data_IF_064276132559
#
_entry.id   IF_064276132559
#
_cell.length_a   1.000
_cell.length_b   1.000
_cell.length_c   1.000
_cell.angle_alpha   90.00
_cell.angle_beta   90.00
_cell.angle_gamma   90.00
#
_symmetry.space_group_name_H-M   'P 1'
#
loop_
_entity.id
_entity.type
_entity.pdbx_description
1 polymer ?
#
# COMPACT_ATOMS: atom_id res chain seq x y z
N UNK A 1 15.81 -7.03 -15.56
CA UNK A 1 16.20 -6.23 -15.19
C UNK A 1 16.17 -6.03 -13.70
N UNK A 2 17.15 -5.06 -13.15
CA UNK A 2 17.62 -4.55 -11.78
C UNK A 2 16.46 -3.88 -11.29
N UNK A 3 15.89 -4.57 -9.95
CA UNK A 3 14.78 -3.27 -9.44
C UNK A 3 15.26 -3.14 -7.83
N UNK A 4 15.06 -2.44 -7.23
CA UNK A 4 15.72 -1.46 -5.78
C UNK A 4 14.33 -1.23 -5.42
N UNK A 5 14.21 -2.11 -4.21
CA UNK A 5 13.27 -2.06 -3.08
C UNK A 5 13.46 -1.53 -2.06
N UNK A 6 13.13 -0.33 -1.65
CA UNK A 6 12.92 0.12 -0.72
C UNK A 6 11.92 -0.10 0.15
N UNK A 7 12.21 -0.42 1.46
CA UNK A 7 11.38 -1.13 1.97
C UNK A 7 11.10 -2.39 2.09
N UNK A 8 11.80 -3.37 1.30
CA UNK A 8 11.96 -4.88 1.09
C UNK A 8 11.41 -5.60 1.98
N UNK A 9 11.75 -5.07 3.55
CA UNK A 9 11.80 -6.31 4.46
C UNK A 9 10.58 -6.33 4.94
N UNK A 10 9.58 -5.10 4.58
CA UNK A 10 7.95 -5.08 4.59
C UNK A 10 7.22 -6.54 4.36
N UNK A 11 6.18 -6.13 4.87
CA UNK A 11 4.84 -7.37 4.14
C UNK A 11 5.16 -6.98 2.40
N UNK A 12 4.53 -6.30 1.90
CA UNK A 12 4.61 -5.82 0.47
C UNK A 12 5.88 -5.84 -0.45
N UNK A 13 7.13 -5.77 0.48
CA UNK A 13 8.18 -5.63 -0.28
C UNK A 13 8.82 -7.36 -0.34
N UNK A 14 8.16 -7.86 0.70
CA UNK A 14 9.09 -9.31 0.88
C UNK A 14 8.26 -10.39 -0.16
N UNK A 15 7.15 -9.92 -0.31
CA UNK A 15 6.10 -10.80 -1.74
C UNK A 15 6.47 -9.75 -2.70
N UNK A 16 6.38 -8.73 -3.44
CA UNK A 16 7.11 -8.36 -4.51
C UNK A 16 8.89 -9.06 -4.69
N UNK A 17 9.71 -8.74 -3.86
CA UNK A 17 11.07 -9.34 -4.29
C UNK A 17 10.75 -10.89 -4.58
N UNK A 18 9.93 -11.54 -3.69
CA UNK A 18 9.82 -13.18 -4.08
C UNK A 18 9.65 -13.02 -5.83
N UNK A 19 8.62 -12.43 -5.98
CA UNK A 19 7.83 -12.78 -7.50
C UNK A 19 8.50 -11.90 -8.38
N UNK A 20 9.30 -10.88 -8.21
CA UNK A 20 10.29 -10.52 -8.95
C UNK A 20 11.60 -11.49 -8.97
N UNK A 21 12.14 -11.98 -8.03
CA UNK A 21 13.12 -13.10 -8.19
C UNK A 21 12.96 -14.53 -9.51
N UNK A 22 11.27 -14.74 -8.86
CA UNK A 22 10.65 -15.74 -10.09
C UNK A 22 10.83 -15.84 -10.93
N UNK A 23 10.80 -14.40 -11.89
CA UNK A 23 10.88 -13.65 -12.97
C UNK A 23 11.96 -13.71 -13.32
N UNK A 24 13.15 -14.11 -12.82
CA UNK A 24 14.27 -13.68 -13.33
C UNK A 24 15.00 -12.19 -13.20
N UNK A 25 14.05 -11.47 -11.95
CA UNK A 25 14.94 -10.54 -12.07
C UNK A 25 16.00 -10.48 -10.78
N UNK A 26 16.64 -9.48 -11.01
CA UNK A 26 17.72 -9.00 -10.02
C UNK A 26 17.16 -7.85 -8.77
N UNK A 27 17.52 -8.05 -7.65
CA UNK A 27 16.32 -7.35 -6.72
C UNK A 27 17.73 -6.97 -5.73
N UNK A 28 17.64 -5.27 -5.36
CA UNK A 28 18.12 -5.06 -4.13
C UNK A 28 17.04 -4.35 -3.46
N UNK A 29 17.08 -4.88 -2.38
CA UNK A 29 16.18 -4.65 -0.87
C UNK A 29 16.85 -3.99 -0.32
N UNK A 30 16.27 -2.84 0.45
CA UNK A 30 16.42 -2.21 1.45
C UNK A 30 15.33 -2.29 3.11
N UNK A 31 15.88 -1.94 3.64
CA UNK A 31 15.34 -2.14 5.38
C UNK A 31 15.93 -1.86 6.46
N UNK A 32 15.27 -1.62 7.39
CA UNK A 32 16.39 -1.00 8.67
C UNK A 32 16.80 -2.46 9.79
N UNK A 33 16.07 -3.76 8.95
CA UNK A 33 16.62 -4.86 9.65
C UNK A 33 17.87 -5.82 9.76
N UNK A 34 18.58 -6.12 10.45
CA UNK A 34 19.55 -6.67 10.48
C UNK A 34 19.81 -8.13 9.16
N UNK A 35 18.98 -8.48 8.81
CA UNK A 35 19.19 -9.97 8.30
C UNK A 35 17.72 -9.45 7.43
N UNK A 36 17.91 -10.32 6.18
CA UNK A 36 16.83 -10.00 4.99
C UNK A 36 15.90 -11.06 5.45
N UNK A 37 14.40 -11.10 5.61
CA UNK A 37 13.63 -12.46 5.85
C UNK A 37 13.15 -13.38 4.85
N UNK A 38 14.12 -13.13 3.57
CA UNK A 38 13.91 -14.42 2.88
C UNK A 38 15.03 -15.20 2.53
N UNK A 39 15.03 -16.40 1.90
CA UNK A 39 15.96 -17.26 1.99
C UNK A 39 17.02 -16.72 1.22
N UNK A 40 18.48 -16.68 1.02
CA UNK A 40 19.10 -16.15 0.15
C UNK A 40 19.18 -16.71 -0.92
N UNK A 41 19.34 -15.72 -2.10
CA UNK A 41 19.64 -16.31 -3.58
C UNK A 41 20.35 -15.29 -4.43
N UNK A 42 21.11 -16.00 -5.64
CA UNK A 42 22.30 -15.75 -5.88
C UNK A 42 21.54 -14.26 -6.97
N UNK A 43 20.88 -13.82 -7.04
CA UNK A 43 19.91 -12.36 -8.15
C UNK A 43 19.63 -11.64 -6.83
N UNK A 44 19.64 -11.55 -4.89
CA UNK A 44 19.25 -10.56 -4.32
C UNK A 44 20.16 -10.14 -3.44
N UNK A 45 20.53 -9.17 -3.05
CA UNK A 45 21.33 -8.09 -2.77
C UNK A 45 20.30 -7.30 -1.38
N UNK A 46 21.02 -7.16 -0.36
CA UNK A 46 20.37 -6.41 0.48
C UNK A 46 21.26 -5.63 1.52
N UNK A 47 20.66 -4.67 1.68
CA UNK A 47 21.02 -3.24 1.83
C UNK A 47 20.32 -3.05 3.19
N UNK A 48 21.18 -3.24 4.45
CA UNK A 48 20.79 -2.49 5.69
C UNK A 48 20.77 -0.72 5.60
N UNK A 49 19.51 0.31 5.68
CA UNK A 49 19.30 1.29 5.59
C UNK A 49 18.25 1.80 6.17
N UNK A 50 18.81 2.99 6.72
CA UNK A 50 17.43 4.13 7.23
C UNK A 50 17.14 5.27 5.83
N UNK A 51 16.58 4.90 5.38
CA UNK A 51 16.18 5.90 3.71
C UNK A 51 15.74 7.07 4.26
N UNK A 52 15.49 7.63 5.30
CA UNK A 52 15.25 9.28 6.13
C UNK A 52 16.27 9.85 6.00
N UNK A 53 17.07 9.11 5.75
CA UNK A 53 19.03 9.77 5.68
C UNK A 53 19.79 9.66 4.92
N UNK A 54 20.84 10.26 4.30
CA UNK A 54 21.65 9.86 3.13
C UNK A 54 22.57 9.02 3.52
N UNK A 55 22.71 8.27 2.76
CA UNK A 55 24.19 7.08 3.13
C UNK A 55 24.43 6.16 1.85
N UNK A 56 25.27 5.44 1.57
CA UNK A 56 25.76 4.54 1.28
C UNK A 56 24.64 3.51 0.28
N UNK A 57 23.74 3.13 0.96
CA UNK A 57 22.77 3.09 -0.10
C UNK A 57 22.60 3.27 -1.21
N UNK A 58 22.46 4.78 -1.34
CA UNK A 58 21.74 5.31 -2.75
C UNK A 58 23.10 5.02 -3.52
N UNK A 59 24.52 4.46 -3.38
CA UNK A 59 25.28 3.75 -4.35
C UNK A 59 24.85 2.58 -4.89
N UNK A 60 24.03 1.74 -4.28
CA UNK A 60 23.44 0.86 -4.57
C UNK A 60 22.18 0.61 -5.57
N UNK A 61 21.53 1.92 -4.93
CA UNK A 61 20.23 2.48 -5.66
C UNK A 61 20.79 2.72 -7.28
N UNK A 62 22.09 3.52 -7.52
CA UNK A 62 22.40 4.05 -8.67
C UNK A 62 22.87 2.86 -10.13
N UNK A 63 22.84 1.60 -9.45
CA UNK A 63 22.51 0.25 -10.10
C UNK A 63 21.15 0.12 -10.81
N UNK A 64 20.28 0.64 -10.04
CA UNK A 64 18.82 0.16 -10.58
C UNK A 64 18.62 0.34 -12.21
N UNK A 65 17.51 -0.45 -12.43
CA UNK A 65 16.74 0.20 -13.70
C UNK A 65 15.38 0.25 -13.60
N UNK A 66 15.09 -0.04 -12.13
CA UNK A 66 13.68 0.58 -11.57
C UNK A 66 13.52 0.93 -10.56
N UNK A 67 12.99 1.53 -9.49
CA UNK A 67 12.93 2.19 -7.87
C UNK A 67 11.37 1.74 -7.50
N UNK A 68 11.35 0.60 -6.66
CA UNK A 68 9.80 1.26 -5.70
C UNK A 68 10.08 1.13 -4.75
N UNK A 69 9.54 2.63 -4.47
CA UNK A 69 9.41 2.48 -2.82
C UNK A 69 8.15 2.57 -1.76
N UNK A 70 8.33 1.57 -0.88
CA UNK A 70 7.31 0.89 0.10
C UNK A 70 7.81 1.45 1.39
N UNK A 71 8.34 2.41 1.26
CA UNK A 71 8.68 2.88 3.03
C UNK A 71 7.87 3.54 3.17
N UNK A 72 7.44 3.66 4.59
CA UNK A 72 6.23 4.45 5.60
C UNK A 72 6.18 3.99 7.01
N UNK A 73 6.23 4.37 7.98
CA UNK A 73 5.99 4.26 9.37
C UNK A 73 4.16 3.93 9.04
N UNK A 74 4.29 2.68 9.63
CA UNK A 74 2.41 1.91 9.86
C UNK A 74 1.63 3.05 10.54
N UNK A 75 0.23 3.45 10.21
CA UNK A 75 -0.30 4.24 10.50
C UNK A 75 -1.42 3.64 11.72
N UNK A 76 -1.18 2.28 12.29
CA UNK A 76 -1.36 1.64 12.94
C UNK A 76 -0.76 2.16 14.66
N UNK A 77 -1.13 3.06 15.35
CA UNK A 77 -0.52 3.56 16.53
C UNK A 77 -1.56 4.67 16.74
N UNK A 78 -1.17 4.92 18.10
CA UNK A 78 -1.77 6.34 18.57
C UNK A 78 -1.07 7.93 17.86
N UNK A 79 -1.92 8.42 17.30
CA UNK A 79 -1.54 9.69 16.85
C UNK A 79 -1.32 10.40 17.38
N UNK A 80 -0.45 10.96 18.20
CA UNK A 80 0.48 12.00 18.83
C UNK A 80 1.12 13.39 17.70
N UNK A 81 1.24 14.05 18.30
CA UNK A 81 2.00 14.79 17.25
C UNK A 81 3.02 14.15 16.73
N UNK A 82 4.39 13.80 17.89
CA UNK A 82 5.53 12.55 17.60
C UNK A 82 5.26 11.66 16.53
N UNK A 83 4.18 11.03 16.32
CA UNK A 83 3.99 9.86 15.75
C UNK A 83 3.18 9.96 14.55
N UNK A 84 2.31 11.46 14.39
CA UNK A 84 1.80 12.19 13.17
C UNK A 84 3.42 12.62 12.66
N UNK A 85 4.25 13.04 13.06
CA UNK A 85 5.67 13.62 11.99
C UNK A 85 6.22 12.75 11.66
N UNK A 86 6.07 11.53 12.39
CA UNK A 86 6.99 9.98 11.81
C UNK A 86 6.42 9.48 10.89
N UNK A 87 5.09 9.57 10.40
CA UNK A 87 4.22 8.56 9.46
C UNK A 87 4.52 10.04 8.43
N UNK A 88 4.73 10.99 8.68
CA UNK A 88 4.80 12.23 7.51
C UNK A 88 6.47 11.87 6.73
N UNK A 89 7.61 12.24 7.75
CA UNK A 89 8.98 12.02 7.80
C UNK A 89 9.28 10.50 6.72
N UNK A 90 8.82 9.45 7.80
CA UNK A 90 8.94 8.14 6.56
C UNK A 90 9.04 8.38 5.48
N UNK A 91 8.00 9.06 4.80
CA UNK A 91 7.52 9.07 3.38
C UNK A 91 8.02 10.35 2.65
N UNK A 92 7.89 11.29 3.36
CA UNK A 92 8.60 12.67 2.44
C UNK A 92 9.91 12.24 2.37
N UNK A 93 10.65 12.14 3.18
CA UNK A 93 12.07 12.44 3.52
C UNK A 93 12.71 11.36 2.43
N UNK A 94 11.65 9.80 2.86
CA UNK A 94 12.61 8.77 2.13
C UNK A 94 12.49 9.02 0.92
N UNK A 95 11.53 9.39 0.16
CA UNK A 95 11.06 9.74 -1.37
C UNK A 95 11.87 10.88 -1.82
N UNK A 96 11.66 12.02 -0.70
CA UNK A 96 13.12 13.17 -1.42
C UNK A 96 14.37 12.73 -1.56
N UNK A 97 14.79 11.57 -0.46
CA UNK A 97 16.59 11.63 -0.56
C UNK A 97 16.43 10.26 -2.11
N UNK A 98 15.86 9.80 -1.77
CA UNK A 98 15.33 8.41 -3.20
C UNK A 98 15.29 9.42 -4.42
N UNK A 99 14.62 10.53 -5.10
CA UNK A 99 14.30 10.79 -5.74
C UNK A 99 15.77 11.97 -6.30
N UNK A 100 16.09 12.42 -4.91
CA UNK A 100 17.80 13.23 -5.59
C UNK A 100 18.78 12.40 -5.72
N UNK A 101 18.78 10.88 -5.50
CA UNK A 101 19.94 9.56 -6.24
C UNK A 101 19.39 9.02 -7.53
N UNK A 102 18.42 9.48 -7.92
CA UNK A 102 18.03 9.16 -9.37
C UNK A 102 18.55 9.45 -10.46
N UNK A 103 19.60 9.31 -11.30
CA UNK A 103 19.50 9.41 -12.98
C UNK A 103 18.84 8.90 -13.80
N UNK A 104 18.60 9.48 -15.12
CA UNK A 104 17.47 9.78 -15.83
C UNK A 104 18.47 8.75 -16.80
N UNK A 105 20.17 8.95 -17.18
CA UNK A 105 20.50 7.90 -17.79
C UNK A 105 20.47 6.41 -17.00
N UNK A 106 19.83 6.11 -16.27
CA UNK A 106 19.42 4.44 -15.47
C UNK A 106 18.28 4.06 -15.45
N UNK A 107 17.56 5.25 -14.46
CA UNK A 107 16.40 4.59 -13.90
C UNK A 107 15.91 5.12 -14.86
N UNK A 108 15.05 4.26 -15.70
CA UNK A 108 13.50 4.79 -16.24
C UNK A 108 12.35 4.88 -15.15
N UNK A 109 12.30 4.97 -14.26
CA UNK A 109 10.79 4.62 -13.81
C UNK A 109 11.48 4.52 -11.91
N UNK A 110 10.26 5.60 -11.32
CA UNK A 110 10.06 5.20 -9.75
C UNK A 110 8.90 4.77 -9.55
N UNK A 111 8.04 3.57 -8.73
CA UNK A 111 6.68 3.88 -8.20
C UNK A 111 7.22 3.37 -7.15
N UNK A 112 6.71 4.91 -6.65
CA UNK A 112 6.10 5.74 -5.10
C UNK A 112 5.36 5.19 -4.79
N UNK A 113 4.94 4.18 -3.34
CA UNK A 113 4.26 3.91 -2.73
C UNK A 113 3.12 5.42 -2.26
N UNK A 114 2.04 5.27 -2.56
CA UNK A 114 0.78 6.45 -2.13
C UNK A 114 0.21 5.19 -1.13
N UNK A 115 -1.18 6.24 -0.91
CA UNK A 115 -2.80 5.31 -0.53
C UNK A 115 -4.07 5.94 -0.57
N UNK A 116 -4.74 5.09 -0.65
CA UNK A 116 -6.24 5.68 -0.82
C UNK A 116 -6.88 6.54 -0.13
N UNK A 117 -6.05 6.82 1.06
CA UNK A 117 -6.20 7.36 2.28
C UNK A 117 -5.70 8.98 1.73
N UNK A 118 -5.38 9.31 0.60
CA UNK A 118 -4.85 10.42 -0.65
C UNK A 118 -6.66 11.52 -0.59
N UNK A 119 -7.57 10.95 -0.94
CA UNK A 119 -8.77 10.92 -0.96
C UNK A 119 -9.49 11.69 0.02
N UNK A 120 -9.18 11.75 1.36
CA UNK A 120 -10.05 11.18 2.42
C UNK A 120 -11.46 10.56 2.44
N UNK A 121 -12.46 11.08 3.37
CA UNK A 121 -13.67 10.72 3.19
C UNK A 121 -14.95 11.24 2.51
N UNK A 122 -14.76 10.67 1.32
CA UNK A 122 -15.72 11.15 0.57
C UNK A 122 -17.62 10.65 0.37
N UNK A 123 -17.58 9.98 1.13
CA UNK A 123 -19.42 8.83 1.11
C UNK A 123 -19.24 8.52 0.07
N UNK A 124 -20.24 8.01 -0.85
CA UNK A 124 -20.51 7.66 -2.09
C UNK A 124 -19.91 7.97 -3.23
N UNK A 125 -19.03 8.85 -3.41
CA UNK A 125 -18.26 9.49 -4.40
C UNK A 125 -17.54 8.18 -5.39
N UNK A 126 -17.52 8.08 -6.41
CA UNK A 126 -16.67 7.00 -6.91
C UNK A 126 -15.24 7.86 -7.24
N UNK A 127 -13.95 7.48 -6.61
CA UNK A 127 -13.01 7.80 -6.36
C UNK A 127 -11.83 7.73 -8.04
N UNK A 128 -11.84 8.04 -8.68
CA UNK A 128 -10.64 7.38 -9.70
C UNK A 128 -9.53 8.54 -9.47
N UNK A 129 -8.84 8.28 -10.25
CA UNK A 129 -7.25 8.77 -10.52
C UNK A 129 -7.20 10.38 -10.07
N UNK A 130 -8.43 10.71 -11.08
CA UNK A 130 -8.52 12.24 -11.41
C UNK A 130 -8.70 13.34 -9.88
N UNK A 131 -9.72 12.22 -8.97
CA UNK A 131 -10.49 12.88 -8.23
C UNK A 131 -9.37 13.16 -7.14
N UNK A 132 -9.97 14.61 -6.75
CA UNK A 132 -9.21 15.74 -5.71
C UNK A 132 -8.76 14.97 -4.63
N UNK A 133 -7.63 15.29 -3.62
CA UNK A 133 -6.99 15.25 -2.22
C UNK A 133 -8.23 15.41 -1.38
N UNK A 134 -8.14 14.45 -0.30
CA UNK A 134 -8.96 14.89 1.03
C UNK A 134 -8.27 16.02 2.25
N UNK A 135 -8.86 16.73 2.73
CA UNK A 135 -8.80 18.03 3.49
C UNK A 135 -8.14 17.16 4.58
N UNK A 136 -8.10 16.08 5.43
CA UNK A 136 -7.87 15.46 6.74
C UNK A 136 -5.78 15.29 6.27
N UNK A 137 -5.95 14.56 7.67
CA UNK A 137 -4.18 14.19 7.82
C UNK A 137 -3.13 13.73 6.65
N UNK A 138 -4.52 12.31 6.63
CA UNK A 138 -4.10 11.42 5.53
C UNK A 138 -3.55 11.95 3.50
N UNK A 139 -4.77 12.78 3.83
CA UNK A 139 -4.98 13.53 2.61
C UNK A 139 -3.56 14.43 2.47
N UNK A 140 -3.48 15.03 3.53
CA UNK A 140 -2.06 15.66 3.53
C UNK A 140 -0.70 15.15 3.52
N UNK A 141 -0.80 14.49 3.79
CA UNK A 141 0.54 13.00 3.94
C UNK A 141 0.19 12.91 2.90
N UNK A 142 -0.75 12.44 2.17
CA UNK A 142 -0.79 11.73 0.45
C UNK A 142 -0.41 12.74 -0.44
N UNK A 143 -0.82 14.03 -0.33
CA UNK A 143 -0.47 15.17 -1.17
C UNK A 143 1.60 15.65 -1.20
N UNK A 144 1.95 15.60 -0.13
CA UNK A 144 3.44 15.86 -0.10
C UNK A 144 4.59 14.54 0.17
N UNK A 145 3.60 13.49 -0.15
CA UNK A 145 4.37 12.00 -0.42
C UNK A 145 4.48 11.98 -2.10
N UNK A 146 3.22 12.08 -2.75
CA UNK A 146 2.72 12.01 -4.18
C UNK A 146 4.10 13.46 -4.65
N UNK A 147 3.31 14.34 -4.09
CA UNK A 147 4.69 15.82 -4.73
C UNK A 147 6.05 15.66 -4.69
N UNK A 148 6.81 14.45 -3.81
CA UNK A 148 8.19 14.50 -3.52
C UNK A 148 8.13 13.69 -4.54
N UNK A 149 7.51 12.38 -5.23
CA UNK A 149 7.93 11.48 -6.14
C UNK A 149 7.79 12.01 -7.48
N UNK A 150 6.78 12.97 -8.02
CA UNK A 150 6.70 13.39 -9.16
C UNK A 150 7.95 14.86 -9.26
N UNK A 151 8.03 15.48 -8.30
CA UNK A 151 10.12 15.97 -8.49
C UNK A 151 10.58 14.96 -9.86
N UNK A 152 10.54 13.41 -9.20
CA UNK A 152 11.75 12.55 -10.23
C UNK A 152 11.37 13.14 -11.48
N UNK A 153 10.04 13.20 -12.27
CA UNK A 153 9.56 13.78 -13.72
C UNK A 153 10.60 14.52 -13.79
N UNK A 154 11.41 15.67 -13.36
CA UNK A 154 11.82 16.84 -13.81
C UNK A 154 13.32 16.25 -14.16
N UNK A 155 13.55 15.32 -13.65
CA UNK A 155 15.05 14.69 -14.03
C UNK A 155 14.48 13.35 -15.41
N UNK A 156 13.28 13.37 -15.65
CA UNK A 156 13.18 12.59 -16.75
C UNK A 156 12.79 11.16 -16.71
N UNK A 157 12.71 11.05 -15.34
CA UNK A 157 12.07 9.97 -14.48
C UNK A 157 10.63 9.10 -14.77
N UNK A 158 10.18 8.37 -15.33
CA UNK A 158 8.73 7.73 -15.19
C UNK A 158 8.61 8.02 -14.09
N UNK A 159 7.63 8.62 -13.62
CA UNK A 159 6.77 8.08 -11.96
C UNK A 159 5.28 7.65 -11.57
N UNK A 160 5.16 6.35 -10.80
CA UNK A 160 4.17 5.89 -10.63
C UNK A 160 3.37 6.16 -9.38
N UNK A 161 2.65 7.23 -8.72
CA UNK A 161 2.41 7.08 -7.60
C UNK A 161 1.32 6.41 -7.33
N UNK A 162 1.36 5.20 -6.58
CA UNK A 162 0.52 3.77 -6.49
C UNK A 162 0.12 4.11 -5.41
N UNK A 163 -1.34 4.77 -5.35
CA UNK A 163 -2.38 4.64 -4.22
C UNK A 163 -2.85 3.26 -3.82
N UNK A 164 -2.22 3.18 -2.58
CA UNK A 164 -2.54 1.42 -2.73
C UNK A 164 -4.17 1.30 -1.71
N UNK A 165 -5.54 -0.02 -2.25
CA UNK A 165 -6.09 -0.02 -1.74
C UNK A 165 -5.66 -0.82 -0.38
N UNK A 166 -6.25 -0.83 0.77
CA UNK A 166 -6.06 -1.78 1.60
C UNK A 166 -5.63 -2.83 1.41
N UNK A 167 -4.06 -3.34 1.81
CA UNK A 167 -3.67 -4.41 0.95
C UNK A 167 -4.08 -5.63 2.17
N UNK A 168 -4.78 -6.71 1.45
CA UNK A 168 -5.20 -7.68 1.86
C UNK A 168 -4.00 -8.67 1.61
N UNK A 169 -3.57 -9.87 2.67
CA UNK A 169 -3.06 -10.83 2.24
C UNK A 169 -2.62 -11.90 3.64
N UNK A 170 -2.07 -12.88 4.10
CA UNK A 170 -1.58 -13.89 5.44
C UNK A 170 -0.60 -13.12 6.27
N UNK A 171 0.37 -12.98 5.87
CA UNK A 171 1.33 -12.86 6.47
C UNK A 171 1.69 -11.39 7.08
N UNK A 172 0.25 -10.54 6.59
CA UNK A 172 0.72 -9.30 7.24
C UNK A 172 -0.85 -7.94 7.13
N UNK A 173 -0.19 -6.99 6.71
CA UNK A 173 -1.58 -6.07 6.67
C UNK A 173 -2.05 -6.07 7.34
N UNK A 174 -3.66 -5.51 7.34
CA UNK A 174 -4.46 -5.45 8.02
C UNK A 174 -5.30 -6.77 8.82
N UNK A 175 -5.12 -7.47 7.58
CA UNK A 175 -5.89 -8.83 7.77
C UNK A 175 -5.84 -9.33 9.08
N UNK A 176 -4.80 -9.66 9.68
CA UNK A 176 -5.05 -9.83 11.17
C UNK A 176 -5.67 -8.70 12.31
N UNK A 177 -5.50 -8.00 12.53
CA UNK A 177 -5.81 -6.79 13.17
C UNK A 177 -7.68 -7.39 12.80
N UNK A 178 -7.80 -7.12 11.53
CA UNK A 178 -9.69 -7.45 10.89
C UNK A 178 -9.96 -8.76 11.61
N UNK A 179 -9.27 -9.95 11.67
CA UNK A 179 -10.03 -11.35 11.60
C UNK A 179 -9.74 -11.59 13.59
N UNK A 180 -9.21 -10.84 14.02
CA UNK A 180 -8.84 -11.01 15.38
C UNK A 180 -10.46 -10.60 15.72
N UNK A 181 -11.11 -9.85 15.82
CA UNK A 181 -12.84 -9.88 16.86
C UNK A 181 -12.74 -11.10 16.46
N UNK A 182 -13.35 -11.27 15.23
CA UNK A 182 -14.20 -13.09 15.07
C UNK A 182 -13.69 -14.11 15.66
N UNK A 183 -12.17 -13.89 16.10
CA UNK A 183 -12.01 -15.35 16.85
C UNK A 183 -12.35 -15.36 17.89
N UNK A 184 -13.22 -14.30 18.51
CA UNK A 184 -13.93 -14.24 20.07
C UNK A 184 -15.19 -14.35 19.61
N UNK A 185 -16.04 -14.04 18.39
CA UNK A 185 -17.11 -14.43 18.02
C UNK A 185 -18.02 -13.10 18.65
N UNK A 186 -17.07 -11.82 18.43
CA UNK A 186 -17.50 -10.72 18.37
C UNK A 186 -17.14 -9.96 17.11
N UNK A 187 -17.16 -10.42 16.21
CA UNK A 187 -17.03 -9.97 14.87
C UNK A 187 -18.12 -8.99 14.37
N UNK A 188 -17.48 -7.93 13.66
CA UNK A 188 -19.44 -7.23 13.56
C UNK A 188 -18.72 -5.84 12.54
N UNK A 189 -19.71 -4.99 11.78
CA UNK A 189 -19.34 -4.20 11.62
C UNK A 189 -18.60 -2.72 12.26
N UNK A 190 -17.54 -1.95 11.83
CA UNK A 190 -17.28 -1.08 12.59
C UNK A 190 -18.26 0.44 12.17
N UNK A 191 -18.92 0.93 12.83
CA UNK A 191 -19.57 2.23 13.20
C UNK A 191 -21.57 1.61 12.92
N UNK A 192 -21.48 2.02 11.46
CA UNK A 192 -22.78 1.48 11.35
C UNK A 192 -22.56 0.59 9.57
N UNK A 193 -21.17 0.55 9.80
CA UNK A 193 -20.77 -0.45 8.40
C UNK A 193 -21.30 0.09 6.96
N UNK A 194 -21.60 1.60 6.73
CA UNK A 194 -22.38 2.42 5.35
C UNK A 194 -20.82 2.38 4.52
N UNK A 195 -19.28 2.66 5.22
CA UNK A 195 -17.77 3.16 4.93
C UNK A 195 -17.93 1.99 3.97
N UNK A 196 -17.29 2.68 2.58
CA UNK A 196 -16.51 2.05 1.78
C UNK A 196 -15.21 1.42 1.62
N UNK A 197 -14.77 0.44 1.85
CA UNK A 197 -14.20 -0.42 2.04
C UNK A 197 -12.96 -0.36 0.66
N UNK A 198 -12.21 0.43 0.06
CA UNK A 198 -11.32 0.20 -1.22
C UNK A 198 -9.79 -0.72 -0.70
N UNK A 199 -9.72 -2.09 -1.11
CA UNK A 199 -8.48 -3.12 -0.90
C UNK A 199 -8.58 -3.34 -2.16
N UNK A 200 -7.00 -4.16 -1.66
CA UNK A 200 -6.65 -5.54 -2.86
C UNK A 200 -5.53 -6.69 -2.20
N UNK A 201 -5.55 -7.16 -3.13
CA UNK A 201 -5.12 -8.57 -2.84
C UNK A 201 -3.84 -8.42 -2.84
N UNK A 202 -2.85 -9.05 -1.46
CA UNK A 202 -1.36 -9.03 -1.94
C UNK A 202 -0.50 -9.41 -3.49
N UNK A 203 -1.13 -10.12 -3.86
CA UNK A 203 -0.86 -10.93 -5.35
C UNK A 203 -1.02 -9.91 -5.90
N UNK A 204 -2.36 -9.73 -6.64
CA UNK A 204 -2.80 -8.46 -7.30
C UNK A 204 -2.07 -7.23 -7.28
N UNK A 205 -1.64 -6.85 -6.03
CA UNK A 205 -0.93 -5.49 -6.04
C UNK A 205 0.48 -5.47 -6.70
N UNK A 206 0.74 -6.97 -6.05
CA UNK A 206 2.90 -7.08 -6.71
C UNK A 206 2.81 -7.24 -8.05
N UNK A 207 1.76 -8.05 -8.73
CA UNK A 207 1.27 -7.73 -10.25
C UNK A 207 1.05 -6.84 -10.63
N UNK A 208 0.25 -6.43 -10.31
CA UNK A 208 0.09 -4.84 -11.04
C UNK A 208 1.72 -4.01 -10.73
N UNK A 209 2.14 -3.84 -9.61
CA UNK A 209 3.64 -3.37 -9.44
C UNK A 209 4.38 -3.94 -10.84
N UNK A 210 4.34 -4.86 -11.00
CA UNK A 210 5.37 -5.91 -12.10
C UNK A 210 4.56 -5.24 -13.68
N UNK A 211 3.35 -5.28 -13.53
CA UNK A 211 2.83 -4.73 -14.70
C UNK A 211 3.19 -3.16 -15.36
N UNK A 212 3.09 -2.47 -14.54
CA UNK A 212 3.42 -0.85 -14.58
C UNK A 212 4.85 -1.25 -15.01
N UNK A 213 5.73 -1.86 -15.27
CA UNK A 213 7.27 -1.52 -15.83
C UNK A 213 7.25 -1.72 -16.78
N UNK A 214 6.21 -2.82 -17.43
CA UNK A 214 5.88 -3.03 -18.50
C UNK A 214 5.37 -2.43 -19.30
N UNK A 215 4.74 -1.19 -18.66
CA UNK A 215 2.75 -0.61 -19.25
C UNK A 215 3.92 0.82 -19.24
N UNK A 216 4.52 1.50 -20.22
CA UNK A 216 4.95 3.16 -19.94
C UNK A 216 3.77 4.20 -19.98
N UNK A 217 2.81 3.54 -20.68
CA UNK A 217 1.71 4.96 -20.39
C UNK A 217 1.06 4.96 -19.53
N UNK A 218 1.25 4.51 -17.99
CA UNK A 218 0.78 4.31 -16.70
C UNK A 218 2.25 5.39 -15.76
N UNK A 219 1.54 6.31 -15.55
CA UNK A 219 1.81 7.48 -15.21
C UNK A 219 1.48 8.36 -14.52
N UNK A 220 2.00 9.29 -13.10
CA UNK A 220 1.72 9.93 -12.35
C UNK A 220 0.93 9.10 -11.54
N UNK A 221 -0.31 9.09 -10.70
CA UNK A 221 -1.03 8.88 -10.07
C UNK A 221 -2.19 7.84 -10.89
N UNK A 222 -1.83 6.33 -9.53
CA UNK A 222 -2.25 5.26 -10.59
C UNK A 222 -3.29 4.72 -8.97
N UNK A 223 -4.53 4.13 -9.15
CA UNK A 223 -5.32 3.60 -7.85
C UNK A 223 -5.11 1.79 -8.08
N UNK A 224 -4.14 1.23 -7.05
CA UNK A 224 -4.22 -0.36 -6.95
C UNK A 224 -4.81 -0.50 -6.12
N UNK A 225 -5.90 -0.61 -6.43
CA UNK A 225 -7.28 -1.55 -5.47
C UNK A 225 -7.56 -2.06 -6.49
N UNK A 226 -8.68 -3.37 -6.25
CA UNK A 226 -9.54 -4.35 -6.26
C UNK A 226 -10.78 -3.38 -7.32
N UNK A 227 -11.46 -3.72 -8.06
CA UNK A 227 -12.44 -3.23 -9.29
C UNK A 227 -13.19 -3.35 -8.64
N UNK A 228 -13.70 -3.99 -7.33
CA UNK A 228 -15.01 -4.08 -6.75
C UNK A 228 -14.60 -3.90 -5.35
N UNK A 229 -15.04 -2.44 -5.17
CA UNK A 229 -15.04 -1.93 -3.55
C UNK A 229 -16.23 -2.64 -2.93
N UNK A 230 -16.00 -2.28 -1.50
CA UNK A 230 -17.29 -2.83 -1.14
C UNK A 230 -17.77 -1.97 0.14
N UNK A 231 -19.12 -2.37 0.76
CA UNK A 231 -19.11 -1.36 2.12
C UNK A 231 -18.64 -3.11 3.28
N UNK A 232 -17.95 -1.85 4.26
CA UNK A 232 -17.66 -2.32 5.90
C UNK A 232 -18.50 -3.36 5.86
N UNK A 233 -19.83 -3.48 6.07
CA UNK A 233 -20.68 -4.26 6.61
C UNK A 233 -20.90 -5.40 5.76
N UNK A 234 -21.12 -5.67 4.59
CA UNK A 234 -20.98 -6.53 3.38
C UNK A 234 -19.44 -7.39 3.54
N UNK A 235 -17.98 -6.79 3.70
CA UNK A 235 -17.02 -7.57 3.96
C UNK A 235 -17.13 -8.43 5.37
N UNK A 236 -17.42 -7.30 6.11
CA UNK A 236 -17.60 -8.48 7.90
C UNK A 236 -18.46 -9.19 7.26
N UNK A 237 -20.01 -9.53 6.68
CA UNK A 237 -20.61 -10.76 6.70
C UNK A 237 -20.00 -11.39 5.96
N UNK A 238 -19.14 -11.16 4.79
CA UNK A 238 -18.53 -12.25 3.79
C UNK A 238 -17.34 -13.22 5.32
N UNK A 239 -16.38 -12.43 5.70
CA UNK A 239 -15.56 -12.84 7.02
C UNK A 239 -16.11 -13.87 7.47
N UNK A 240 -17.34 -13.08 8.35
CA UNK A 240 -18.12 -14.39 9.25
C UNK A 240 -18.64 -15.73 8.27
N UNK A 241 -18.93 -14.91 7.47
CA UNK A 241 -19.37 -16.35 6.72
C UNK A 241 -18.05 -17.73 6.18
N UNK A 242 -17.38 -16.96 6.14
CA UNK A 242 -15.92 -18.01 5.48
C UNK A 242 -15.43 -18.37 6.65
N UNK A 243 -15.65 -17.44 7.96
CA UNK A 243 -15.05 -18.10 8.95
C UNK A 243 -16.23 -18.85 10.06
N UNK A 244 -17.91 -19.26 9.82
CA UNK A 244 -18.40 -19.50 10.52
C UNK A 244 -18.93 -19.07 11.95
N UNK A 245 -18.78 -17.73 11.65
CA UNK A 245 -18.35 -17.13 12.90
C UNK A 245 -19.99 -15.94 12.84
N UNK A 246 -20.33 -15.05 13.82
CA UNK A 246 -21.51 -14.45 13.66
C UNK A 246 -20.72 -12.73 13.68
N UNK A 247 -22.05 -12.26 13.33
CA UNK A 247 -21.31 -10.71 12.75
C UNK A 247 -22.30 -9.32 12.67
N UNK A 248 -23.24 -10.14 14.03
CA UNK A 248 -24.54 -9.17 13.67
C UNK A 248 -24.37 -7.81 15.04
N UNK A 249 -22.88 -8.03 15.79
CA UNK A 249 -22.80 -6.75 16.89
C UNK A 249 -21.31 -6.00 16.37
N UNK A 250 -22.39 -4.77 16.01
CA UNK A 250 -21.41 -3.20 15.78
C UNK A 250 -20.42 -3.31 16.71
N UNK A 251 -19.71 -2.62 16.14
CA UNK A 251 -18.46 -1.46 16.88
C UNK A 251 -19.11 -0.39 16.94
N UNK A 252 -19.23 0.24 17.96
CA UNK A 252 -20.15 1.45 17.94
C UNK A 252 -18.67 2.15 17.36
N UNK A 253 -19.37 3.53 16.65
CA UNK A 253 -18.30 4.37 16.30
C UNK A 253 -17.06 5.27 17.46
N UNK A 254 -18.23 5.68 18.64
CA UNK A 254 -17.41 6.35 20.06
C UNK A 254 -16.64 5.27 20.17
N UNK A 255 -16.75 4.11 20.55
CA UNK A 255 -16.56 3.40 20.96
C UNK A 255 -14.51 3.01 20.56
N UNK A 256 -15.01 3.17 18.90
CA UNK A 256 -13.95 3.13 18.33
C UNK A 256 -12.77 4.58 18.48
N UNK A 257 -13.44 5.46 18.61
CA UNK A 257 -12.71 7.07 18.65
C UNK A 257 -12.23 6.68 20.27
N UNK A 258 -13.02 6.56 21.00
CA UNK A 258 -12.50 6.65 22.52
C UNK A 258 -11.38 5.33 22.70
N UNK A 259 -11.15 4.55 21.93
CA UNK A 259 -10.20 3.66 22.14
C UNK A 259 -8.61 3.87 20.85
N UNK A 260 -9.11 4.25 19.91
CA UNK A 260 -8.33 4.50 18.67
C UNK A 260 -7.77 6.01 18.27
N UNK A 261 -8.58 7.06 19.34
CA UNK A 261 -8.54 8.29 19.14
C UNK A 261 -8.41 9.00 17.72
N UNK A 262 -7.61 9.82 17.21
CA UNK A 262 -7.35 9.76 16.04
C UNK A 262 -7.41 9.21 14.81
N UNK A 263 -6.72 8.31 15.02
CA UNK A 263 -6.98 6.84 13.77
C UNK A 263 -8.55 6.67 13.84
N UNK A 264 -9.26 6.72 14.71
CA UNK A 264 -10.79 6.18 14.40
C UNK A 264 -11.57 6.90 13.14
N UNK A 265 -10.89 8.09 12.79
CA UNK A 265 -10.96 8.88 11.78
C UNK A 265 -10.88 7.77 10.65
N UNK A 266 -9.84 7.27 10.46
CA UNK A 266 -9.21 6.63 9.24
C UNK A 266 -9.86 5.26 9.06
N UNK A 267 -9.68 4.71 10.42
CA UNK A 267 -10.91 3.37 9.99
C UNK A 267 -12.52 3.48 9.57
N UNK A 268 -13.17 4.49 9.86
CA UNK A 268 -14.53 4.99 9.44
C UNK A 268 -14.59 6.22 8.17
N UNK A 269 -13.58 6.15 7.62
CA UNK A 269 -13.62 6.86 6.30
C UNK A 269 -13.81 5.57 5.45
N UNK A 270 -14.95 6.45 4.41
CA UNK A 270 -14.92 6.08 3.15
C UNK A 270 -15.11 6.56 1.85
N UNK A 271 -13.95 5.57 1.34
CA UNK A 271 -13.20 5.54 0.29
C UNK A 271 -14.11 4.84 -0.91
N UNK A 272 -14.34 4.98 -2.01
CA UNK A 272 -15.34 4.33 -3.43
C UNK A 272 -13.98 4.35 -4.16
N UNK A 273 -12.68 3.58 -4.12
CA UNK A 273 -11.62 4.13 -5.37
C UNK A 273 -12.26 2.98 -6.00
N UNK A 274 -12.03 3.14 -7.47
CA UNK A 274 -11.47 2.27 -8.75
C UNK A 274 -10.30 2.31 -9.62
N UNK A 275 -9.41 1.31 -9.57
CA UNK A 275 -8.47 1.43 -10.36
C UNK A 275 -8.66 1.66 -12.23
N UNK A 276 -9.26 3.05 -12.52
CA UNK A 276 -9.42 3.41 -13.74
C UNK A 276 -8.23 3.25 -14.65
N UNK A 277 -7.44 3.60 -14.35
CA UNK A 277 -6.11 4.06 -14.87
C UNK A 277 -5.16 1.65 -15.51
N UNK A 278 -5.68 1.07 -14.37
CA UNK A 278 -5.26 -0.47 -14.05
C UNK A 278 -6.44 -0.99 -14.92
N UNK A 279 -7.61 -0.37 -15.32
CA UNK A 279 -8.57 -1.19 -15.67
C UNK A 279 -8.38 -1.19 -17.07
N UNK A 280 -8.19 0.47 -17.75
CA UNK A 280 -7.86 0.68 -18.52
C UNK A 280 -6.87 0.32 -19.71
N UNK A 281 -5.91 -0.61 -18.97
CA UNK A 281 -4.35 -0.50 -19.56
C UNK A 281 -4.97 -2.52 -19.74
N UNK A 282 -5.88 -2.60 -19.45
CA UNK A 282 -6.44 -4.25 -19.43
C UNK A 282 -5.75 -4.86 -18.62
N UNK A 283 -5.73 -4.62 -17.32
CA UNK A 283 -4.62 -5.40 -16.19
C UNK A 283 -5.84 -6.62 -15.53
N UNK A 284 -5.09 -7.44 -15.17
CA UNK A 284 -6.01 -8.82 -15.30
C UNK A 284 -5.77 -9.13 -13.58
N UNK A 285 -6.81 -8.99 -12.99
CA UNK A 285 -6.81 -8.83 -11.54
C UNK A 285 -7.08 -10.85 -11.39
N UNK A 286 -6.63 -11.09 -10.31
CA UNK A 286 -6.62 -12.97 -10.00
C UNK A 286 -7.81 -13.11 -8.80
N UNK A 287 -8.39 -11.96 -8.21
CA UNK A 287 -9.19 -11.70 -7.22
C UNK A 287 -9.57 -9.85 -7.02
N UNK A 288 -10.65 -10.38 -8.46
CA UNK A 288 -11.26 -9.29 -8.66
C UNK A 288 -12.40 -8.82 -7.56
N UNK A 289 -13.02 -9.78 -6.68
CA UNK A 289 -13.57 -9.89 -5.76
C UNK A 289 -13.55 -10.09 -4.25
N UNK A 290 -13.91 -9.48 -3.45
CA UNK A 290 -13.07 -9.84 -1.97
C UNK A 290 -13.31 -11.19 -1.41
N UNK A 291 -14.38 -11.65 -1.66
CA UNK A 291 -15.12 -13.53 -1.21
C UNK A 291 -13.36 -13.81 -1.94
N UNK A 292 -13.45 -14.53 -3.29
CA UNK A 292 -12.46 -14.89 -3.60
C UNK A 292 -10.98 -14.66 -2.63
N UNK A 293 -10.76 -13.64 -2.63
CA UNK A 293 -9.74 -13.10 -1.78
C UNK A 293 -9.47 -13.29 -0.54
N UNK A 294 -10.77 -13.14 0.21
CA UNK A 294 -10.40 -13.98 1.76
C UNK A 294 -10.67 -15.26 1.85
N UNK A 295 -11.42 -15.90 1.13
CA UNK A 295 -11.42 -17.51 0.45
C UNK A 295 -9.25 -17.62 0.63
N UNK A 296 -9.03 -17.41 -0.03
CA UNK A 296 -7.53 -17.51 -0.34
C UNK A 296 -6.55 -17.46 0.61
N UNK A 297 -6.95 -16.11 1.21
CA UNK A 297 -6.01 -15.71 2.55
C UNK A 297 -6.50 -16.71 3.60
N UNK A 298 -7.50 -17.33 3.87
CA UNK A 298 -8.05 -18.49 5.24
C UNK A 298 -8.28 -19.49 4.80
N UNK A 299 -7.35 -19.67 3.53
CA UNK A 299 -7.39 -21.13 2.84
C UNK A 299 -8.70 -22.11 3.01
N UNK A 300 -9.76 -21.41 2.94
CA UNK A 300 -10.94 -22.12 3.09
C UNK A 300 -11.87 -22.05 1.35
#
# INVERSE_FOLDING_TARGET
MHVYIAGGTGFIGKCLTKKLLEQGNRVTATGTRSNFPLKAHPRLSYVQADLTRKGRWQESLAEADAVVNLVGKTIFGRWTKAYKAQIRESRILTTHNIVESLESSRQGLLINASAVGFYGSQGDTILDEDAPPGSDFLGEVGMGWESAALEGEKKGIRVVCARFGIVLGEEGGAVNKMLAPFKFFIGGPLGNGEQWFSWIHIDDLCAAMIWVTEHQELKGPVNFCAPNPVRNKEMTKIIGRILGRPTFIPTPAFAIRMVMGELASALLSSQRCVPKKLVSADFQYTYPDIESAFREILKK
#
